data_IF_423777233895
#
_entry.id   IF_423777233895
#
_cell.length_a   1.000
_cell.length_b   1.000
_cell.length_c   1.000
_cell.angle_alpha   90.00
_cell.angle_beta   90.00
_cell.angle_gamma   90.00
#
_symmetry.space_group_name_H-M   'P 1'
#
loop_
_entity.id
_entity.type
_entity.pdbx_description
1 polymer ?
#
# COMPACT_ATOMS: atom_id res chain seq x y z
N UNK A 1 39.49 15.86 -25.41
CA UNK A 1 38.11 16.01 -24.52
C UNK A 1 37.24 15.22 -24.50
N UNK A 2 37.11 13.85 -23.72
CA UNK A 2 35.95 12.85 -24.17
C UNK A 2 35.08 13.20 -23.06
N UNK A 3 33.72 14.23 -23.41
CA UNK A 3 32.45 13.69 -22.42
C UNK A 3 31.92 12.88 -21.48
N UNK A 4 32.32 12.31 -20.78
CA UNK A 4 31.64 11.98 -20.41
C UNK A 4 30.19 12.20 -19.41
N UNK A 5 29.22 12.37 -20.36
CA UNK A 5 28.03 12.05 -19.87
C UNK A 5 27.72 11.39 -18.65
N UNK A 6 28.00 12.51 -17.68
CA UNK A 6 27.66 11.82 -16.05
C UNK A 6 26.22 11.41 -16.77
N UNK A 7 25.69 9.87 -16.40
CA UNK A 7 24.47 9.66 -16.07
C UNK A 7 23.85 10.10 -14.76
N UNK A 8 23.21 11.19 -14.67
CA UNK A 8 22.25 11.62 -13.29
C UNK A 8 22.10 10.27 -13.04
N UNK A 9 22.64 9.21 -12.23
CA UNK A 9 21.96 7.87 -12.01
C UNK A 9 20.69 8.11 -11.35
N UNK A 10 19.56 8.30 -12.27
CA UNK A 10 17.74 8.52 -11.68
C UNK A 10 17.73 7.67 -10.81
N UNK A 11 17.81 7.67 -9.15
CA UNK A 11 17.01 6.91 -8.34
C UNK A 11 15.70 6.30 -8.54
N UNK A 12 15.94 4.82 -8.90
CA UNK A 12 14.45 4.43 -9.42
C UNK A 12 13.62 3.61 -7.77
N UNK A 13 12.57 2.94 -9.07
CA UNK A 13 11.96 2.44 -7.63
C UNK A 13 12.84 1.12 -7.53
N UNK A 14 12.52 0.39 -6.37
CA UNK A 14 13.05 -0.84 -5.79
C UNK A 14 11.43 -1.76 -5.37
N UNK A 15 11.47 -2.52 -6.52
CA UNK A 15 10.58 -3.46 -6.20
C UNK A 15 10.80 -4.65 -5.47
N UNK A 16 9.75 -5.04 -4.24
CA UNK A 16 10.01 -5.64 -3.25
C UNK A 16 8.34 -7.09 -3.30
N UNK A 17 9.10 -8.51 -3.78
CA UNK A 17 7.84 -8.55 -4.12
C UNK A 17 7.92 -10.33 -2.90
N UNK A 18 6.70 -10.37 -2.50
CA UNK A 18 6.73 -12.12 -1.31
C UNK A 18 6.07 -12.74 -2.42
N UNK A 19 6.93 -13.42 -2.79
CA UNK A 19 6.17 -14.37 -3.85
C UNK A 19 5.39 -15.74 -3.20
N UNK A 20 5.70 -15.64 -1.32
CA UNK A 20 4.97 -16.87 -1.17
C UNK A 20 3.14 -16.40 -1.21
N UNK A 21 3.09 -15.23 -0.60
CA UNK A 21 1.92 -14.58 -0.31
C UNK A 21 1.31 -15.18 -1.70
N UNK A 22 1.79 -14.24 -2.98
CA UNK A 22 1.52 -14.27 -4.72
C UNK A 22 1.28 -15.50 -4.79
N UNK A 23 2.11 -16.47 -4.64
CA UNK A 23 1.93 -18.12 -4.86
C UNK A 23 1.94 -18.14 -6.53
N UNK A 24 1.10 -18.88 -7.08
CA UNK A 24 1.22 -19.46 -8.47
C UNK A 24 0.92 -18.32 -9.18
N UNK A 25 0.26 -16.93 -8.81
CA UNK A 25 0.06 -15.98 -9.98
C UNK A 25 1.04 -15.38 -9.82
N UNK A 26 2.19 -14.87 -9.01
CA UNK A 26 3.56 -14.35 -8.90
C UNK A 26 4.31 -13.93 -10.51
N UNK A 27 4.39 -14.62 -10.94
CA UNK A 27 4.95 -14.23 -12.78
C UNK A 27 4.26 -13.49 -13.25
N UNK A 28 3.13 -13.29 -13.21
CA UNK A 28 1.90 -12.79 -14.03
C UNK A 28 1.84 -11.57 -13.50
N UNK A 29 1.63 -11.21 -12.31
CA UNK A 29 1.73 -9.79 -11.58
C UNK A 29 2.42 -9.04 -11.59
N UNK A 30 3.79 -10.21 -11.42
CA UNK A 30 5.21 -9.00 -12.25
C UNK A 30 5.31 -8.68 -13.18
N UNK A 31 5.17 -9.46 -14.06
CA UNK A 31 4.96 -8.82 -15.91
C UNK A 31 4.06 -8.02 -16.05
N UNK A 32 3.00 -8.15 -15.47
CA UNK A 32 1.73 -7.35 -15.75
C UNK A 32 2.12 -5.94 -14.98
N UNK A 33 2.60 -6.05 -13.78
CA UNK A 33 3.22 -4.56 -12.72
C UNK A 33 4.26 -3.84 -13.89
N UNK A 34 5.36 -4.60 -14.22
CA UNK A 34 6.71 -3.88 -14.97
C UNK A 34 6.36 -3.49 -16.17
N UNK A 35 5.36 -3.77 -16.98
CA UNK A 35 4.63 -3.82 -18.44
C UNK A 35 3.48 -2.23 -18.24
N UNK A 36 2.79 -2.38 -17.10
CA UNK A 36 1.56 -1.30 -16.79
C UNK A 36 2.01 -0.62 -15.28
N UNK A 37 3.25 -0.04 -15.82
CA UNK A 37 4.01 0.74 -14.20
C UNK A 37 3.31 2.10 -14.44
N UNK A 38 2.74 2.19 -13.41
CA UNK A 38 1.96 3.72 -12.87
C UNK A 38 2.92 4.71 -13.31
N UNK A 39 2.44 5.49 -14.03
CA UNK A 39 3.38 6.99 -14.82
C UNK A 39 3.78 8.11 -13.60
N UNK A 40 3.11 7.75 -12.47
CA UNK A 40 3.23 8.66 -10.99
C UNK A 40 4.26 8.39 -10.35
N UNK A 41 5.24 6.96 -10.46
CA UNK A 41 6.13 6.34 -10.06
C UNK A 41 7.25 6.44 -10.94
N UNK A 42 8.78 6.62 -10.40
CA UNK A 42 9.82 6.49 -10.71
C UNK A 42 9.90 4.92 -11.49
N UNK A 43 10.56 4.74 -12.45
CA UNK A 43 10.92 3.32 -13.11
C UNK A 43 11.12 2.11 -12.12
N UNK A 44 11.00 1.62 -12.07
CA UNK A 44 11.63 0.36 -11.48
C UNK A 44 13.31 0.29 -12.22
N UNK A 45 13.98 -0.06 -10.86
CA UNK A 45 15.73 0.12 -11.41
C UNK A 45 15.97 -1.61 -10.79
N UNK A 46 15.11 -2.05 -9.53
CA UNK A 46 15.71 -2.87 -8.77
C UNK A 46 14.34 -3.97 -8.83
N UNK A 47 14.50 -5.37 -8.71
CA UNK A 47 13.75 -6.65 -8.55
C UNK A 47 13.93 -7.56 -7.68
N UNK A 48 13.40 -7.20 -6.09
CA UNK A 48 13.67 -8.27 -4.84
C UNK A 48 13.02 -9.23 -4.57
N UNK A 49 13.38 -10.27 -5.04
CA UNK A 49 12.28 -11.70 -5.27
C UNK A 49 12.09 -12.58 -4.10
N UNK A 50 11.62 -12.32 -2.72
CA UNK A 50 11.24 -13.35 -1.27
C UNK A 50 10.55 -14.73 -1.73
N UNK A 51 11.13 -15.41 -1.79
CA UNK A 51 11.08 -17.17 -2.68
C UNK A 51 11.44 -17.86 -1.31
N UNK A 52 10.28 -18.92 -1.44
CA UNK A 52 11.14 -19.97 -0.46
C UNK A 52 12.19 -20.81 -0.51
N UNK A 53 13.35 -20.86 -0.02
CA UNK A 53 14.72 -21.31 0.13
C UNK A 53 15.06 -22.28 -0.85
N UNK A 54 14.54 -23.33 -1.19
CA UNK A 54 14.41 -24.82 -2.14
C UNK A 54 13.97 -24.06 -3.52
N UNK A 55 13.51 -22.72 -3.92
CA UNK A 55 12.80 -22.66 -5.13
C UNK A 55 13.97 -21.25 -5.49
N UNK A 56 14.80 -21.13 -4.89
CA UNK A 56 15.71 -20.02 -5.02
C UNK A 56 16.49 -19.52 -6.38
N UNK A 57 17.22 -20.39 -6.90
CA UNK A 57 17.70 -20.79 -8.30
C UNK A 57 17.08 -21.02 -9.48
N UNK A 58 15.59 -21.57 -9.59
CA UNK A 58 14.84 -21.67 -10.53
C UNK A 58 13.93 -20.23 -10.68
N UNK A 59 13.69 -19.56 -9.54
CA UNK A 59 13.56 -18.01 -9.90
C UNK A 59 14.31 -16.83 -10.02
N UNK A 60 15.86 -17.46 -9.40
CA UNK A 60 16.78 -16.36 -10.02
C UNK A 60 17.06 -16.36 -11.80
N UNK A 61 17.24 -17.74 -11.88
CA UNK A 61 16.84 -17.80 -13.85
C UNK A 61 16.09 -16.69 -14.41
N UNK A 62 15.11 -17.78 -13.99
CA UNK A 62 13.60 -16.83 -14.53
C UNK A 62 14.17 -15.51 -14.66
N UNK A 63 13.55 -14.81 -13.36
CA UNK A 63 13.73 -13.06 -13.44
C UNK A 63 15.32 -12.16 -13.90
N UNK A 64 15.93 -12.85 -13.84
CA UNK A 64 17.10 -12.54 -14.63
C UNK A 64 17.19 -12.33 -16.38
N UNK A 65 16.56 -13.39 -16.43
CA UNK A 65 16.00 -13.72 -18.05
C UNK A 65 14.88 -12.75 -18.09
N UNK A 66 14.18 -12.66 -17.26
CA UNK A 66 12.44 -11.70 -17.86
C UNK A 66 12.61 -10.06 -17.84
N UNK A 67 13.57 -9.72 -16.76
CA UNK A 67 13.65 -8.16 -16.19
C UNK A 67 15.45 -8.06 -16.33
N UNK A 68 16.01 -8.21 -17.77
CA UNK A 68 17.37 -7.72 -17.91
C UNK A 68 17.56 -6.32 -17.96
N UNK A 69 16.46 -5.61 -17.88
CA UNK A 69 17.02 -4.07 -17.57
C UNK A 69 17.33 -3.66 -15.85
N UNK A 70 16.93 -4.67 -14.97
CA UNK A 70 16.64 -4.24 -14.10
C UNK A 70 17.77 -4.84 -13.06
N UNK A 71 18.06 -4.54 -11.61
CA UNK A 71 18.99 -5.33 -10.78
C UNK A 71 18.12 -5.97 -10.18
N UNK A 72 18.55 -7.67 -10.35
CA UNK A 72 17.63 -8.89 -9.80
C UNK A 72 18.08 -9.33 -8.61
N UNK A 73 17.33 -8.82 -7.79
CA UNK A 73 17.75 -9.89 -6.09
C UNK A 73 17.05 -11.26 -6.14
N UNK A 74 17.68 -12.49 -5.62
CA UNK A 74 16.17 -13.31 -5.00
C UNK A 74 17.22 -13.74 -3.82
N UNK A 75 16.08 -13.79 -2.30
CA UNK A 75 16.23 -14.21 -1.61
C UNK A 75 15.18 -15.34 -1.05
N UNK A 76 16.46 -16.51 -0.84
CA UNK A 76 15.72 -17.58 0.00
C UNK A 76 15.17 -17.61 1.62
N UNK A 77 13.73 -17.15 1.44
CA UNK A 77 13.36 -17.69 3.00
C UNK A 77 13.29 -18.89 3.65
N UNK A 78 14.11 -18.90 4.30
CA UNK A 78 13.42 -20.37 5.11
C UNK A 78 12.70 -20.38 6.96
N UNK A 79 11.48 -20.93 6.14
CA UNK A 79 11.01 -21.41 7.49
C UNK A 79 11.12 -22.38 8.48
N UNK A 80 11.54 -22.64 9.54
CA UNK A 80 11.62 -23.57 10.83
C UNK A 80 10.07 -23.87 10.70
N UNK A 81 10.03 -25.28 10.85
CA UNK A 81 8.95 -25.88 10.84
C UNK A 81 8.53 -26.25 12.17
N UNK A 82 8.98 -25.74 13.41
CA UNK A 82 9.06 -25.76 14.57
C UNK A 82 8.51 -24.15 15.11
N UNK A 83 9.12 -23.64 14.65
CA UNK A 83 8.32 -21.85 15.25
C UNK A 83 7.59 -21.82 14.25
N UNK A 84 6.29 -20.83 14.78
CA UNK A 84 4.87 -20.45 13.91
C UNK A 84 5.69 -18.60 13.39
N UNK A 85 7.02 -18.32 13.06
CA UNK A 85 7.19 -17.39 12.78
C UNK A 85 6.72 -17.29 11.00
N UNK A 86 5.68 -16.93 10.96
CA UNK A 86 4.88 -16.96 9.35
C UNK A 86 5.29 -15.66 9.04
N UNK A 87 6.06 -14.69 9.32
CA UNK A 87 6.75 -13.46 8.61
C UNK A 87 8.03 -13.43 8.65
N UNK A 88 8.51 -14.26 8.44
CA UNK A 88 10.22 -13.93 7.92
C UNK A 88 10.49 -13.49 6.68
N UNK A 89 9.27 -13.52 5.26
CA UNK A 89 9.50 -12.74 4.71
C UNK A 89 9.09 -11.34 4.36
N UNK A 90 8.45 -11.07 5.44
CA UNK A 90 7.47 -9.81 5.55
C UNK A 90 8.97 -8.83 6.27
N UNK A 91 9.31 -9.13 7.09
CA UNK A 91 10.55 -8.57 7.92
C UNK A 91 11.77 -8.43 6.93
N UNK A 92 11.87 -9.49 6.12
CA UNK A 92 13.50 -9.36 4.97
C UNK A 92 12.90 -8.35 3.98
N UNK A 93 11.94 -8.53 4.11
CA UNK A 93 11.49 -7.54 3.04
C UNK A 93 11.59 -5.47 3.11
N UNK A 94 10.56 -5.53 4.48
CA UNK A 94 10.67 -4.07 5.63
C UNK A 94 12.19 -3.88 5.45
N UNK A 95 13.08 -5.25 5.97
CA UNK A 95 14.75 -4.85 6.21
C UNK A 95 15.26 -4.48 5.15
N UNK A 96 15.17 -4.77 3.76
CA UNK A 96 16.10 -4.97 2.74
C UNK A 96 15.49 -3.15 2.03
N UNK A 97 14.45 -3.06 2.17
CA UNK A 97 13.69 -1.69 1.57
C UNK A 97 14.00 -0.42 2.48
N UNK A 98 13.98 -0.42 4.43
CA UNK A 98 14.64 0.57 4.24
C UNK A 98 16.25 0.30 3.97
N UNK A 99 16.77 -0.84 4.56
CA UNK A 99 18.19 -0.70 3.57
C UNK A 99 18.55 0.09 3.05
N UNK A 100 17.87 0.20 1.40
CA UNK A 100 18.19 0.24 0.14
C UNK A 100 17.74 2.04 0.28
N UNK A 101 16.44 2.78 0.98
CA UNK A 101 16.44 3.74 1.09
C UNK A 101 17.03 4.34 1.78
N UNK A 102 17.81 3.92 2.81
CA UNK A 102 19.01 4.45 3.80
C UNK A 102 20.01 4.94 2.86
N UNK A 103 20.48 3.58 2.04
CA UNK A 103 21.62 3.57 1.66
C UNK A 103 21.47 4.66 -0.16
N UNK A 104 20.64 5.37 -0.28
CA UNK A 104 20.27 6.02 -1.68
C UNK A 104 20.59 4.89 -2.90
N UNK A 105 19.81 3.83 -2.62
CA UNK A 105 20.35 2.69 -3.92
C UNK A 105 18.60 2.98 -4.93
N UNK A 106 17.69 3.74 -4.15
CA UNK A 106 16.51 3.40 -5.00
C UNK A 106 15.90 4.66 -4.23
N UNK A 107 15.12 5.23 -4.91
CA UNK A 107 14.41 6.68 -4.42
C UNK A 107 12.92 6.22 -3.95
N UNK A 108 11.82 5.39 -3.98
CA UNK A 108 10.83 4.54 -3.65
C UNK A 108 11.16 3.14 -3.95
N UNK A 109 9.64 2.76 -2.73
CA UNK A 109 9.59 1.32 -2.52
C UNK A 109 8.59 0.83 -2.90
N UNK A 110 8.40 -0.52 -3.70
CA UNK A 110 6.82 -1.26 -4.59
C UNK A 110 7.27 -2.29 -3.26
N UNK A 111 5.73 -2.31 -2.69
CA UNK A 111 6.40 -3.62 -2.20
C UNK A 111 4.86 -4.95 -2.52
N UNK A 112 4.76 -5.09 -3.30
CA UNK A 112 4.09 -7.02 -3.45
C UNK A 112 3.56 -7.58 -2.81
N UNK A 113 2.24 -7.68 -2.63
CA UNK A 113 2.01 -8.53 -1.46
C UNK A 113 0.44 -7.97 -1.56
N UNK A 114 -0.35 -8.94 -0.98
CA UNK A 114 -1.86 -8.74 -0.71
C UNK A 114 -1.88 -8.30 0.84
N UNK A 115 -0.55 -9.28 1.84
CA UNK A 115 -0.24 -8.69 3.42
C UNK A 115 -0.80 -7.41 3.91
N UNK A 116 -1.99 -7.37 4.90
CA UNK A 116 -1.76 -6.16 5.86
C UNK A 116 -0.42 -5.89 6.39
N UNK A 117 0.26 -6.51 7.04
CA UNK A 117 1.37 -6.17 7.74
C UNK A 117 2.45 -5.27 7.08
N UNK A 118 2.41 -5.20 5.84
CA UNK A 118 3.11 -3.84 5.07
C UNK A 118 2.60 -2.58 5.63
N UNK A 119 1.28 -2.36 6.31
CA UNK A 119 1.07 -1.04 6.43
C UNK A 119 2.10 -0.55 7.51
N UNK A 120 2.49 -1.15 8.62
CA UNK A 120 3.99 -0.93 9.49
C UNK A 120 4.80 -0.23 8.60
N UNK A 121 5.75 -1.02 7.88
CA UNK A 121 6.35 -0.39 6.59
C UNK A 121 5.94 1.09 6.74
N UNK A 122 4.97 1.52 5.71
CA UNK A 122 4.11 2.33 5.05
C UNK A 122 4.38 3.34 6.15
N UNK A 123 3.55 3.28 7.51
CA UNK A 123 3.52 4.08 8.66
C UNK A 123 4.93 4.73 8.82
N UNK A 124 6.10 3.50 9.45
CA UNK A 124 7.39 4.11 9.48
C UNK A 124 8.23 5.30 8.33
N UNK A 125 7.94 4.39 7.06
CA UNK A 125 8.75 5.25 6.33
C UNK A 125 7.61 6.60 6.05
N UNK A 126 6.59 7.15 6.64
CA UNK A 126 5.77 8.54 6.98
C UNK A 126 6.51 9.09 8.11
N UNK A 127 6.82 8.25 8.77
CA UNK A 127 7.42 9.43 9.67
C UNK A 127 8.72 9.60 9.46
N UNK A 128 9.52 9.21 8.78
CA UNK A 128 10.95 9.04 7.95
C UNK A 128 10.62 10.67 7.54
N UNK A 129 9.94 10.47 6.58
CA UNK A 129 9.31 11.41 5.41
C UNK A 129 8.92 12.63 6.25
N UNK A 130 8.52 12.57 7.08
CA UNK A 130 7.98 14.14 7.57
C UNK A 130 9.15 14.45 8.72
N UNK A 131 10.44 13.95 8.40
CA UNK A 131 11.66 14.53 8.97
C UNK A 131 12.26 15.48 8.12
N UNK A 132 11.96 14.39 6.79
CA UNK A 132 12.95 15.54 6.30
C UNK A 132 12.14 16.21 5.05
N UNK A 133 12.79 17.61 5.47
CA UNK A 133 12.29 18.91 4.32
C UNK A 133 11.64 18.80 3.29
N UNK A 134 12.38 17.96 2.66
CA UNK A 134 12.42 18.13 0.78
C UNK A 134 11.86 16.98 0.11
N UNK A 135 11.27 16.37 1.78
CA UNK A 135 9.74 14.79 1.18
C UNK A 135 8.43 15.43 0.76
N UNK A 136 8.36 16.56 0.48
CA UNK A 136 7.28 17.66 0.31
C UNK A 136 5.85 16.63 1.07
N UNK A 137 6.16 16.14 2.22
CA UNK A 137 5.18 15.07 2.73
C UNK A 137 4.69 13.81 2.05
N UNK A 138 5.41 13.38 1.01
CA UNK A 138 4.73 12.18 0.22
C UNK A 138 5.99 11.04 0.39
N UNK A 139 5.24 10.23 1.53
CA UNK A 139 6.27 8.93 1.50
C UNK A 139 5.99 7.94 0.33
N UNK A 140 7.85 7.99 0.40
CA UNK A 140 8.32 7.26 -0.93
C UNK A 140 7.85 5.56 -1.22
N UNK A 141 6.59 5.27 -0.97
CA UNK A 141 6.00 3.59 -1.16
C UNK A 141 4.91 3.78 -2.16
N UNK A 142 4.55 2.51 -2.94
CA UNK A 142 3.80 1.84 -3.07
C UNK A 142 3.61 0.26 -2.92
N UNK A 143 2.30 0.32 -2.56
CA UNK A 143 1.39 -1.09 -2.33
C UNK A 143 1.11 -1.22 -3.45
N UNK A 144 1.30 -2.49 -4.14
CA UNK A 144 0.69 -3.28 -5.21
C UNK A 144 0.04 -4.61 -4.88
N UNK A 145 -1.04 -4.77 -5.12
CA UNK A 145 -1.77 -5.97 -4.68
C UNK A 145 -2.13 -6.65 -5.91
N UNK A 146 -2.78 -7.65 -5.75
CA UNK A 146 -3.74 -8.58 -7.02
C UNK A 146 -5.03 -8.21 -7.26
N UNK A 147 -5.29 -8.60 -8.11
CA UNK A 147 -6.68 -8.71 -8.32
C UNK A 147 -7.98 -9.51 -7.55
N UNK A 148 -7.13 -10.28 -6.73
CA UNK A 148 -8.13 -11.70 -5.77
C UNK A 148 -8.65 -11.03 -4.70
N UNK A 149 -9.82 -10.90 -5.22
CA UNK A 149 -11.19 -11.01 -3.74
C UNK A 149 -10.97 -11.70 -2.70
N UNK A 150 -10.05 -13.01 -2.62
CA UNK A 150 -10.31 -13.50 -1.51
C UNK A 150 -8.98 -13.43 -0.75
N UNK A 151 -8.10 -12.39 -1.00
CA UNK A 151 -6.92 -12.64 -0.23
C UNK A 151 -6.80 -10.76 0.18
N UNK A 152 -7.34 -10.01 -0.65
CA UNK A 152 -8.00 -8.60 -0.26
C UNK A 152 -8.92 -8.08 0.76
N UNK A 153 -8.01 -7.95 2.10
CA UNK A 153 -9.35 -7.52 2.96
C UNK A 153 -9.94 -6.05 2.78
N UNK A 154 -11.27 -6.62 2.30
CA UNK A 154 -12.51 -5.45 2.51
C UNK A 154 -11.91 -4.04 2.93
N UNK A 155 -11.57 -4.12 4.33
CA UNK A 155 -11.38 -2.85 4.91
C UNK A 155 -9.81 -2.00 4.84
N UNK A 156 -9.54 -2.70 4.36
CA UNK A 156 -8.00 -1.77 3.54
C UNK A 156 -8.27 -0.84 3.08
N UNK A 157 -9.08 -0.67 1.91
CA UNK A 157 -10.03 0.65 1.33
C UNK A 157 -10.09 1.67 2.52
N UNK A 158 -10.83 1.47 3.64
CA UNK A 158 -11.45 2.25 4.20
C UNK A 158 -10.39 3.11 5.48
N UNK A 159 -8.96 2.04 5.68
CA UNK A 159 -7.92 2.82 6.49
C UNK A 159 -6.55 2.98 5.96
N UNK A 160 -7.01 2.75 4.45
CA UNK A 160 -5.21 3.04 4.13
C UNK A 160 -5.54 4.37 2.98
N UNK A 161 -4.65 4.89 2.48
CA UNK A 161 -4.70 5.76 1.25
C UNK A 161 -4.70 5.24 -0.18
N UNK A 162 -5.84 5.67 -0.56
CA UNK A 162 -5.70 4.83 -2.14
C UNK A 162 -4.69 5.29 -2.87
N UNK A 163 -3.84 6.39 -2.95
CA UNK A 163 -2.87 7.02 -3.88
C UNK A 163 -1.85 6.35 -3.65
N UNK A 164 -1.45 4.99 -2.36
CA UNK A 164 -0.33 4.66 -2.17
C UNK A 164 -0.64 2.80 -2.78
N UNK A 165 -2.02 2.90 -3.44
CA UNK A 165 -2.32 1.42 -3.25
C UNK A 165 -2.54 1.24 -5.69
N UNK A 166 -1.99 0.13 -5.83
CA UNK A 166 -1.92 0.10 -6.98
C UNK A 166 -2.13 -1.56 -7.25
N UNK A 167 -3.72 -1.63 -7.90
CA UNK A 167 -3.76 -2.99 -8.46
C UNK A 167 -3.67 -3.97 -9.19
N UNK A 168 -3.26 -4.74 -9.96
CA UNK A 168 -2.20 -5.70 -10.88
C UNK A 168 -3.60 -6.42 -11.39
N UNK A 169 -4.72 -5.99 -12.41
CA UNK A 169 -5.45 -6.75 -12.98
C UNK A 169 -5.01 -7.51 -14.22
N UNK A 170 -5.17 -9.03 -13.74
CA UNK A 170 -4.89 -9.96 -14.22
C UNK A 170 -5.83 -10.56 -15.81
N UNK A 171 -7.09 -10.17 -15.36
CA UNK A 171 -8.25 -10.52 -16.15
C UNK A 171 -8.10 -9.18 -17.66
N UNK A 172 -7.24 -8.55 -17.15
CA UNK A 172 -7.68 -7.40 -18.41
C UNK A 172 -5.76 -7.82 -19.41
N UNK A 173 -6.19 -7.92 -20.73
CA UNK A 173 -4.75 -8.92 -21.52
C UNK A 173 -4.07 -7.70 -21.84
N UNK A 174 -2.45 -7.69 -21.89
CA UNK A 174 -1.43 -6.69 -21.80
C UNK A 174 -1.73 -6.18 -23.50
N UNK A 175 -2.54 -6.21 -24.33
CA UNK A 175 -2.49 -5.46 -25.33
C UNK A 175 -3.53 -4.43 -25.72
N UNK A 176 -4.41 -4.03 -24.58
CA UNK A 176 -5.62 -3.06 -24.69
C UNK A 176 -4.11 -1.65 -23.78
N UNK A 177 -4.38 -0.59 -24.96
CA UNK A 177 -4.11 0.41 -24.39
C UNK A 177 -5.15 1.41 -23.57
N UNK A 178 -4.57 1.82 -22.65
CA UNK A 178 -5.65 2.73 -21.69
C UNK A 178 -6.84 3.68 -22.45
N UNK A 179 -7.93 3.26 -22.44
CA UNK A 179 -8.68 3.70 -23.18
C UNK A 179 -9.00 5.58 -22.03
N UNK A 180 -8.67 6.28 -22.63
CA UNK A 180 -8.85 7.72 -21.77
C UNK A 180 -10.60 7.85 -21.77
N UNK A 181 -10.58 7.47 -20.24
CA UNK A 181 -11.78 7.85 -19.70
C UNK A 181 -13.09 9.52 -20.37
N UNK A 182 -13.46 9.35 -21.16
CA UNK A 182 -14.02 10.29 -21.70
C UNK A 182 -15.00 10.70 -21.09
N UNK A 183 -15.50 11.65 -20.55
CA UNK A 183 -16.47 12.02 -19.58
C UNK A 183 -17.66 12.29 -20.30
N UNK A 184 -18.98 11.23 -19.87
CA UNK A 184 -19.91 11.44 -20.67
C UNK A 184 -21.21 11.72 -19.72
N UNK A 185 -21.08 13.44 -20.01
CA UNK A 185 -22.31 14.93 -19.05
C UNK A 185 -23.54 14.09 -19.70
N UNK A 186 -24.21 13.38 -19.06
CA UNK A 186 -25.41 13.38 -19.60
C UNK A 186 -26.57 14.39 -18.49
N UNK A 187 -27.24 15.81 -18.74
CA UNK A 187 -28.33 15.98 -18.63
C UNK A 187 -29.69 15.57 -18.54
N UNK A 188 -30.59 15.64 -17.65
CA UNK A 188 -31.60 17.19 -17.92
C UNK A 188 -33.04 17.42 -17.26
N UNK A 189 -33.19 18.17 -17.13
CA UNK A 189 -34.46 18.80 -16.56
C UNK A 189 -35.42 18.04 -14.77
N UNK A 190 -35.21 19.70 -14.57
CA UNK A 190 -36.68 20.36 -14.14
C UNK A 190 -37.57 20.45 -12.92
N UNK A 191 -37.58 21.39 -12.39
CA UNK A 191 -38.82 21.95 -11.20
C UNK A 191 -38.64 22.76 -10.61
N UNK A 192 -39.41 23.77 -11.08
CA UNK A 192 -39.88 25.50 -10.34
C UNK A 192 -41.16 25.42 -9.75
N UNK A 193 -41.63 25.85 -8.63
CA UNK A 193 -41.72 26.99 -8.56
C UNK A 193 -42.37 26.98 -6.54
N UNK A 194 -43.01 28.18 -6.36
CA UNK A 194 -42.06 28.60 -5.04
C UNK A 194 -43.30 28.92 -4.30
N UNK A 195 -42.46 29.76 -3.06
CA UNK A 195 -43.29 30.15 -1.60
C UNK A 195 -42.94 29.44 0.14
N UNK A 196 -42.93 30.12 1.26
CA UNK A 196 -43.14 31.44 1.34
C UNK A 196 -41.88 31.88 2.56
N UNK A 197 -41.78 33.13 2.84
CA UNK A 197 -40.86 33.84 3.79
C UNK A 197 -41.83 33.34 5.26
N UNK A 198 -41.06 32.99 6.16
CA UNK A 198 -40.94 33.58 7.13
C UNK A 198 -39.76 33.55 8.58
N UNK A 199 -39.18 34.89 8.85
CA UNK A 199 -38.10 35.52 9.77
C UNK A 199 -38.35 34.37 11.08
N UNK A 200 -37.52 34.21 11.81
CA UNK A 200 -37.14 34.13 12.85
C UNK A 200 -35.61 34.43 13.12
N UNK A 201 -35.34 35.19 14.19
CA UNK A 201 -33.91 35.81 14.25
C UNK A 201 -33.01 34.40 15.46
N UNK A 202 -31.85 34.22 15.33
CA UNK A 202 -31.47 33.15 16.46
C UNK A 202 -31.34 33.46 17.81
N UNK A 203 -31.29 32.84 18.79
CA UNK A 203 -31.08 32.39 19.92
C UNK A 203 -29.56 32.42 19.88
N UNK A 204 -28.88 32.57 21.35
CA UNK A 204 -27.19 32.21 21.40
C UNK A 204 -27.14 30.90 21.33
N UNK A 205 -26.65 30.26 20.44
CA UNK A 205 -26.23 28.78 20.26
C UNK A 205 -24.96 28.94 21.04
N UNK A 206 -24.84 28.29 22.64
CA UNK A 206 -23.47 28.30 22.43
C UNK A 206 -22.46 27.10 21.95
N UNK A 207 -21.51 27.40 21.26
CA UNK A 207 -20.69 26.34 20.42
C UNK A 207 -21.01 25.17 21.40
N UNK A 208 -21.12 24.50 20.78
CA UNK A 208 -20.85 22.73 20.78
C UNK A 208 -20.16 22.51 19.35
N UNK A 209 -19.12 21.46 20.13
CA UNK A 209 -17.77 21.40 19.58
C UNK A 209 -18.24 21.04 18.18
N UNK A 210 -18.33 20.78 16.71
CA UNK A 210 -18.27 20.39 15.63
C UNK A 210 -18.36 18.83 15.72
N UNK A 211 -19.09 17.94 15.21
CA UNK A 211 -18.70 16.75 15.04
C UNK A 211 -17.83 16.28 14.28
N UNK A 212 -16.51 15.87 15.09
CA UNK A 212 -15.45 15.68 14.03
C UNK A 212 -15.83 14.88 12.72
N UNK A 213 -15.51 15.42 11.75
CA UNK A 213 -15.70 14.54 10.42
C UNK A 213 -15.84 13.58 10.59
N UNK A 214 -15.86 12.30 10.17
CA UNK A 214 -16.03 10.56 10.00
C UNK A 214 -14.35 10.75 9.32
N UNK A 215 -13.79 11.52 8.35
CA UNK A 215 -12.64 11.64 8.14
C UNK A 215 -11.32 11.61 9.22
N UNK A 216 -11.74 13.00 10.04
CA UNK A 216 -11.08 13.48 11.12
C UNK A 216 -10.59 12.24 12.14
N UNK A 217 -11.97 11.02 12.41
CA UNK A 217 -11.73 10.03 13.37
C UNK A 217 -10.99 8.87 12.62
N UNK A 218 -11.09 9.19 11.13
CA UNK A 218 -10.77 7.34 11.29
C UNK A 218 -9.10 7.83 11.08
N UNK A 219 -8.70 8.97 10.65
CA UNK A 219 -7.26 9.40 10.73
C UNK A 219 -6.53 9.48 12.01
N UNK A 220 -7.55 10.16 13.14
CA UNK A 220 -6.85 9.84 14.82
C UNK A 220 -7.15 8.27 14.76
N UNK A 221 -7.94 7.47 14.86
CA UNK A 221 -7.91 6.23 15.00
C UNK A 221 -6.46 5.18 14.52
N UNK A 222 -6.29 5.86 13.15
CA UNK A 222 -5.31 5.14 12.55
C UNK A 222 -3.83 5.34 12.85
N UNK A 223 -4.05 6.88 13.74
CA UNK A 223 -2.76 7.08 14.05
C UNK A 223 -2.26 6.73 15.74
N UNK A 224 -3.60 7.08 16.02
CA UNK A 224 -3.42 6.33 17.34
C UNK A 224 -3.09 4.40 17.46
N UNK A 225 -3.58 3.76 16.44
CA UNK A 225 -3.52 2.46 16.67
C UNK A 225 -2.02 2.56 16.44
N UNK A 226 -1.08 3.46 15.51
CA UNK A 226 -0.03 2.95 14.98
C UNK A 226 1.07 3.31 15.82
N UNK A 227 0.53 4.53 17.01
CA UNK A 227 1.49 4.99 17.82
C UNK A 227 1.23 3.77 19.54
N UNK A 228 0.98 3.31 19.71
CA UNK A 228 0.25 2.09 20.37
C UNK A 228 0.76 0.57 20.27
N UNK A 229 1.40 0.44 18.90
CA UNK A 229 1.64 -1.12 18.56
C UNK A 229 3.21 -1.12 18.48
N UNK A 230 3.22 -1.90 19.18
CA UNK A 230 4.74 -2.54 19.76
C UNK A 230 5.03 -3.44 18.59
N UNK A 231 6.39 -2.93 17.93
CA UNK A 231 6.64 -3.84 16.69
C UNK A 231 6.72 -5.47 17.08
N UNK A 232 6.48 -6.28 16.21
CA UNK A 232 6.30 -7.82 16.29
C UNK A 232 5.21 -8.61 16.99
N UNK A 233 4.43 -8.21 17.61
CA UNK A 233 3.14 -8.94 17.88
C UNK A 233 1.70 -8.65 17.59
N UNK A 234 2.03 -8.07 16.48
CA UNK A 234 0.32 -7.52 15.85
C UNK A 234 -0.55 -8.76 15.14
N UNK A 235 -1.55 -9.30 16.02
CA UNK A 235 -2.72 -10.31 15.52
C UNK A 235 -3.90 -9.51 15.37
N UNK A 236 -4.85 -9.92 14.93
CA UNK A 236 -5.90 -8.80 13.97
C UNK A 236 -7.19 -9.06 14.69
N UNK A 237 -6.75 -9.86 16.15
CA UNK A 237 -7.75 -9.79 17.17
C UNK A 237 -7.27 -8.31 18.22
N UNK A 238 -5.84 -7.88 18.18
CA UNK A 238 -5.65 -7.03 18.94
C UNK A 238 -6.00 -5.52 18.38
N UNK A 239 -6.03 -5.40 17.01
CA UNK A 239 -6.61 -4.40 16.41
C UNK A 239 -8.31 -4.12 17.24
N UNK A 240 -9.13 -5.28 17.27
CA UNK A 240 -10.56 -5.78 17.36
C UNK A 240 -10.51 -4.64 18.74
N UNK A 241 -9.61 -5.35 19.66
CA UNK A 241 -9.80 -5.25 21.09
C UNK A 241 -9.43 -3.39 21.42
N UNK A 242 -8.41 -3.25 20.51
CA UNK A 242 -8.36 -1.43 20.71
C UNK A 242 -9.72 -0.52 20.39
N UNK A 243 -9.63 -1.13 19.45
CA UNK A 243 -11.19 -0.56 18.69
C UNK A 243 -12.29 -0.72 19.43
N UNK A 244 -12.60 -1.68 20.08
CA UNK A 244 -13.70 -1.94 21.29
C UNK A 244 -13.20 -1.07 21.97
N UNK A 245 -12.10 -1.50 22.77
CA UNK A 245 -11.68 -0.99 24.26
C UNK A 245 -12.27 0.95 23.77
N UNK A 246 -11.65 1.33 23.12
CA UNK A 246 -11.31 3.12 22.88
C UNK A 246 -12.02 3.72 22.06
N UNK A 247 -12.95 3.17 21.14
CA UNK A 247 -13.95 3.71 19.69
C UNK A 247 -15.31 2.70 19.87
N UNK A 248 -15.96 2.48 20.87
CA UNK A 248 -17.08 1.68 20.89
C UNK A 248 -18.56 1.98 20.15
N UNK A 249 -18.69 3.21 19.79
CA UNK A 249 -19.59 3.84 18.95
C UNK A 249 -18.77 3.17 17.06
N UNK A 250 -18.12 3.03 17.10
CA UNK A 250 -17.44 2.81 15.97
C UNK A 250 -17.86 1.52 15.39
N UNK A 251 -18.28 1.31 14.43
CA UNK A 251 -18.88 0.32 13.81
C UNK A 251 -18.46 -1.58 13.73
N UNK A 252 -17.13 -0.62 13.78
CA UNK A 252 -16.04 -2.04 14.07
C UNK A 252 -15.65 -2.54 15.25
N UNK A 253 -16.25 -2.30 16.49
CA UNK A 253 -16.47 -2.32 17.37
C UNK A 253 -17.08 -3.42 17.88
N UNK A 254 -17.93 -4.07 16.89
CA UNK A 254 -18.42 -5.43 16.82
C UNK A 254 -18.25 -6.36 15.84
N UNK A 255 -17.03 -6.12 14.82
CA UNK A 255 -16.70 -6.83 14.05
C UNK A 255 -15.70 -7.74 14.51
N UNK A 256 -15.64 -9.59 13.93
CA UNK A 256 -15.07 -10.13 14.21
C UNK A 256 -13.57 -10.16 13.91
N UNK A 257 -12.82 -10.76 14.76
CA UNK A 257 -11.55 -10.93 14.69
C UNK A 257 -10.86 -11.03 12.75
N UNK A 258 -11.70 -12.21 12.23
CA UNK A 258 -11.16 -12.51 10.87
C UNK A 258 -11.35 -11.42 10.08
N UNK A 259 -12.62 -10.51 10.23
CA UNK A 259 -12.36 -9.29 9.44
C UNK A 259 -11.16 -8.53 9.61
N UNK A 260 -10.46 -8.84 10.51
CA UNK A 260 -9.03 -7.72 10.47
C UNK A 260 -7.70 -8.38 9.49
N UNK A 261 -8.25 -9.59 8.97
CA UNK A 261 -7.10 -10.39 8.46
C UNK A 261 -6.61 -11.50 8.96
N UNK A 262 -6.72 -12.93 8.54
CA UNK A 262 -6.21 -14.28 9.08
C UNK A 262 -4.50 -13.83 8.95
#
# INVERSE_FOLDING_TARGET
>A
MTNSKKSTNELGTGIYADVQNLQEISRDVLITLVKRWPDDMPKPTRLNLYVRADHQHLWRVWATHQFNEMTVSVTGVQHYSLSATKNAADLAIAVDAMSDLLHKSISHVAVVSDDSDFIALFAKLGEEAERDHDSNGRVPFLWVFTDRMDTKSMLLEEFFPRDYIHVVDLSKPLNEEPESENDSQSGDQNGSKPGEDEKDEPEPVAERPEPMSRADLSEQIALQLIREMPVGKFKSTDCQMTIHTKFPAHPLAKADGPAFGQ
#
